data_IF_214728973743
#
_entry.id   IF_214728973743
#
_cell.length_a   1.000
_cell.length_b   1.000
_cell.length_c   1.000
_cell.angle_alpha   90.00
_cell.angle_beta   90.00
_cell.angle_gamma   90.00
#
_symmetry.space_group_name_H-M   'P 1'
#
loop_
_entity.id
_entity.type
_entity.pdbx_description
1 polymer ?
#
# COMPACT_ATOMS: atom_id res chain seq x y z
N UNK A 1 26.82 41.41 21.23
CA UNK A 1 27.07 41.61 19.68
C UNK A 1 27.73 40.04 18.83
N UNK A 2 28.88 39.49 19.63
CA UNK A 2 29.67 38.43 18.56
C UNK A 2 28.40 37.12 19.28
N UNK A 3 27.66 36.89 20.64
CA UNK A 3 27.00 35.94 20.79
C UNK A 3 25.37 35.92 20.16
N UNK A 4 25.20 37.12 19.83
CA UNK A 4 23.81 37.35 19.01
C UNK A 4 23.77 36.90 17.41
N UNK A 5 25.07 37.26 16.81
CA UNK A 5 25.37 36.90 15.66
C UNK A 5 25.69 35.31 15.59
N UNK A 6 26.37 35.01 16.50
CA UNK A 6 26.43 33.45 16.51
C UNK A 6 25.42 32.56 16.41
N UNK A 7 24.69 32.67 18.01
CA UNK A 7 23.06 32.81 17.62
C UNK A 7 21.78 32.68 16.54
N UNK A 8 22.19 33.46 16.01
CA UNK A 8 21.69 33.89 14.67
C UNK A 8 22.27 32.81 13.52
N UNK A 9 23.34 32.84 13.31
CA UNK A 9 23.62 31.82 12.29
C UNK A 9 23.44 30.21 12.36
N UNK A 10 23.48 29.98 14.10
CA UNK A 10 23.25 28.97 14.49
C UNK A 10 21.85 28.43 14.16
N UNK A 11 20.93 29.72 14.36
CA UNK A 11 19.16 29.29 13.85
C UNK A 11 19.12 29.64 12.42
N UNK A 12 19.34 30.05 11.83
CA UNK A 12 19.72 30.04 10.29
C UNK A 12 20.05 28.80 9.78
N UNK A 13 20.75 27.94 10.77
CA UNK A 13 20.96 26.56 10.36
C UNK A 13 20.67 25.67 10.70
N UNK A 14 18.96 25.58 11.38
CA UNK A 14 18.06 24.78 12.16
C UNK A 14 16.98 24.94 11.17
N UNK A 15 16.93 26.45 10.43
CA UNK A 15 15.73 26.52 9.30
C UNK A 15 16.31 26.61 8.01
N UNK A 16 16.05 25.52 7.58
CA UNK A 16 15.47 24.88 6.38
C UNK A 16 15.76 23.60 6.26
N UNK A 17 14.95 22.95 6.27
CA UNK A 17 14.82 21.07 6.23
C UNK A 17 14.24 21.46 5.28
N UNK A 18 14.58 21.06 3.44
CA UNK A 18 13.73 21.27 2.98
C UNK A 18 13.46 19.72 2.82
N UNK A 19 12.09 19.78 2.67
CA UNK A 19 11.26 18.30 2.26
C UNK A 19 11.93 17.88 1.18
N UNK A 20 12.59 16.69 1.52
CA UNK A 20 12.64 15.46 0.60
C UNK A 20 11.93 15.12 -0.75
N UNK A 21 12.07 14.58 -2.14
CA UNK A 21 11.53 14.07 -3.47
C UNK A 21 10.70 13.18 -3.60
N UNK A 22 10.10 12.67 -2.98
CA UNK A 22 8.89 11.69 -2.87
C UNK A 22 8.40 11.21 -4.58
N UNK A 23 8.64 9.96 -4.88
CA UNK A 23 8.06 9.13 -5.87
C UNK A 23 6.95 8.58 -5.28
N UNK A 24 5.37 8.88 -5.97
CA UNK A 24 4.10 8.00 -5.46
C UNK A 24 3.62 6.93 -6.25
N UNK A 25 3.62 5.95 -5.92
CA UNK A 25 2.68 5.02 -6.82
C UNK A 25 1.54 4.67 -6.02
N UNK A 26 0.51 5.00 -6.82
CA UNK A 26 -1.16 5.23 -5.35
C UNK A 26 -1.45 3.60 -5.48
N UNK A 27 -2.34 2.74 -5.02
CA UNK A 27 -3.49 2.33 -5.24
C UNK A 27 -4.66 2.86 -5.73
N UNK A 28 -5.57 3.14 -6.81
CA UNK A 28 -6.55 3.72 -6.68
C UNK A 28 -8.00 3.66 -5.77
N UNK A 29 -9.07 4.25 -6.08
CA UNK A 29 -10.22 3.93 -5.04
C UNK A 29 -10.22 4.21 -4.14
N UNK A 30 -10.90 3.17 -3.00
CA UNK A 30 -10.66 3.92 -1.63
C UNK A 30 -9.34 3.95 -1.01
N UNK A 31 -8.06 3.87 -1.54
CA UNK A 31 -6.87 3.43 -0.85
C UNK A 31 -6.19 4.86 -1.61
N UNK A 32 -6.43 5.51 -2.59
CA UNK A 32 -6.15 6.73 -3.35
C UNK A 32 -6.72 7.86 -2.42
N UNK A 33 -8.07 7.67 -1.54
CA UNK A 33 -8.66 9.21 -1.02
C UNK A 33 -8.09 9.35 0.67
N UNK A 34 -6.85 8.49 1.28
CA UNK A 34 -6.37 8.53 2.17
C UNK A 34 -5.02 8.98 2.18
N UNK A 35 -4.53 8.80 0.89
CA UNK A 35 -3.58 8.57 0.52
C UNK A 35 -2.93 10.36 0.13
N UNK A 36 -4.50 10.51 -0.70
CA UNK A 36 -4.46 12.20 -1.20
C UNK A 36 -4.32 13.35 -0.24
N UNK A 37 -4.84 13.38 1.49
CA UNK A 37 -4.49 13.68 2.06
C UNK A 37 -3.59 14.26 2.95
N UNK A 38 -2.62 12.78 2.89
CA UNK A 38 -1.02 12.63 3.53
C UNK A 38 -0.64 13.38 2.26
N UNK A 39 -0.66 13.37 0.81
CA UNK A 39 0.15 13.69 0.23
C UNK A 39 0.12 15.50 -0.08
N UNK A 40 -1.12 15.94 0.39
CA UNK A 40 -1.28 17.59 0.35
C UNK A 40 -0.57 18.15 1.68
N UNK A 41 -0.56 17.41 2.96
CA UNK A 41 0.25 17.84 3.88
C UNK A 41 1.88 17.31 3.87
N UNK A 42 1.86 16.37 2.96
CA UNK A 42 3.79 16.14 2.91
C UNK A 42 3.87 17.66 2.00
N UNK A 43 3.19 18.48 0.53
CA UNK A 43 3.38 19.00 -0.11
C UNK A 43 3.42 20.28 0.66
N UNK A 44 2.51 20.39 2.12
CA UNK A 44 3.21 21.96 3.00
C UNK A 44 4.38 21.80 3.67
N UNK A 45 4.50 20.24 4.15
CA UNK A 45 6.00 20.39 4.35
C UNK A 45 7.32 20.37 3.71
N UNK A 46 6.55 20.96 2.11
CA UNK A 46 7.80 21.28 1.24
C UNK A 46 8.57 20.19 0.44
N UNK A 47 7.98 18.93 0.65
CA UNK A 47 8.36 17.65 -0.11
C UNK A 47 7.90 17.86 -1.32
N UNK A 48 9.06 17.94 -2.66
CA UNK A 48 8.40 18.16 -3.69
C UNK A 48 8.11 16.53 -4.37
N UNK A 49 6.78 16.28 -4.57
CA UNK A 49 5.79 14.95 -5.26
C UNK A 49 5.20 14.77 -6.70
N UNK A 50 6.10 13.33 -7.25
CA UNK A 50 5.39 13.34 -8.52
C UNK A 50 4.76 12.13 -8.14
N UNK A 51 3.64 11.87 -8.42
CA UNK A 51 2.65 10.59 -8.90
C UNK A 51 2.75 10.07 -10.03
N UNK A 52 2.89 9.05 -9.99
CA UNK A 52 2.72 8.23 -11.46
C UNK A 52 1.63 7.15 -11.39
N UNK A 53 0.30 7.33 -12.31
CA UNK A 53 -0.66 6.63 -12.49
C UNK A 53 -0.52 6.02 -13.82
N UNK A 54 -1.98 5.16 -14.05
CA UNK A 54 -2.06 4.68 -15.56
C UNK A 54 -3.15 6.01 -16.09
N UNK A 55 -3.59 6.12 -17.08
CA UNK A 55 -4.61 7.33 -17.83
C UNK A 55 -5.80 7.01 -17.52
N UNK A 56 -5.85 5.29 -17.71
CA UNK A 56 -7.29 5.26 -17.23
C UNK A 56 -7.08 4.58 -15.23
N UNK A 57 -7.80 5.51 -14.89
CA UNK A 57 -7.85 5.68 -13.30
C UNK A 57 -9.20 6.03 -12.74
N UNK A 58 -9.46 5.49 -12.09
CA UNK A 58 -10.65 6.12 -10.99
C UNK A 58 -10.66 7.58 -10.66
N UNK A 59 -9.94 7.55 -9.59
CA UNK A 59 -10.10 8.83 -8.56
C UNK A 59 -8.56 9.56 -9.10
N UNK A 60 -7.27 9.57 -9.44
CA UNK A 60 -6.40 10.28 -9.09
C UNK A 60 -6.28 11.68 -10.37
N UNK A 61 -5.90 12.28 -9.71
CA UNK A 61 -6.39 14.05 -10.92
C UNK A 61 -4.83 15.14 -10.29
N UNK A 62 -4.82 15.61 -11.53
CA UNK A 62 -4.28 16.69 -11.35
C UNK A 62 -4.72 17.41 -9.84
N UNK A 63 -2.88 18.01 -9.15
CA UNK A 63 -3.71 18.92 -8.17
C UNK A 63 -2.45 19.79 -7.84
N UNK A 64 -2.69 20.78 -7.32
CA UNK A 64 -1.55 21.99 -6.96
C UNK A 64 -0.22 21.16 -5.68
N UNK A 65 -0.69 20.31 -5.06
CA UNK A 65 0.40 19.45 -4.28
C UNK A 65 1.33 19.15 -4.59
N UNK A 66 1.49 18.06 -6.00
CA UNK A 66 1.61 17.40 -6.54
C UNK A 66 1.62 17.30 -8.25
N UNK A 67 3.14 17.05 -9.11
CA UNK A 67 2.85 16.78 -10.32
C UNK A 67 2.14 15.74 -10.99
N UNK A 68 1.75 15.31 -11.51
CA UNK A 68 0.96 13.62 -12.02
C UNK A 68 1.80 13.18 -13.30
N UNK A 69 2.63 12.26 -13.21
CA UNK A 69 2.86 11.54 -14.58
C UNK A 69 1.18 10.22 -15.04
N UNK A 70 1.20 10.44 -16.55
CA UNK A 70 0.58 8.99 -16.65
C UNK A 70 1.47 8.28 -17.46
N UNK A 71 0.48 7.11 -17.51
CA UNK A 71 1.53 6.11 -18.67
C UNK A 71 -0.09 5.34 -19.14
N UNK A 72 0.02 4.88 -20.39
CA UNK A 72 -1.03 4.30 -21.03
C UNK A 72 -1.02 2.78 -20.68
N UNK A 73 -2.72 1.98 -20.53
CA UNK A 73 -2.43 1.35 -19.95
C UNK A 73 -3.39 0.48 -21.25
N UNK A 74 -3.29 -0.73 -21.65
CA UNK A 74 -4.57 -2.03 -22.27
C UNK A 74 -5.47 -2.20 -21.68
N UNK A 75 -6.29 -0.96 -21.31
CA UNK A 75 -7.66 -1.32 -19.97
C UNK A 75 -8.41 0.16 -20.47
N UNK A 76 -9.81 -0.14 -21.32
CA UNK A 76 -10.50 1.05 -21.06
C UNK A 76 -11.36 1.40 -19.66
N UNK A 77 -11.59 2.39 -19.47
CA UNK A 77 -12.55 3.10 -18.70
C UNK A 77 -14.13 2.22 -18.13
N UNK A 78 -14.18 1.62 -19.23
CA UNK A 78 -15.59 1.38 -18.88
C UNK A 78 -15.33 -0.12 -18.40
N UNK A 79 -14.71 -0.92 -19.08
CA UNK A 79 -13.50 -2.21 -18.05
C UNK A 79 -13.59 -2.14 -17.30
N UNK A 80 -12.77 -0.79 -16.51
CA UNK A 80 -12.16 -0.73 -15.02
C UNK A 80 -13.41 -0.49 -13.90
N UNK A 81 -14.60 0.65 -14.82
CA UNK A 81 -15.84 0.81 -14.03
C UNK A 81 -16.57 -0.54 -13.49
N UNK A 82 -16.40 -1.45 -14.86
CA UNK A 82 -17.37 -2.55 -14.92
C UNK A 82 -16.57 -3.81 -14.16
N UNK A 83 -15.29 -3.74 -13.99
CA UNK A 83 -14.56 -4.59 -13.07
C UNK A 83 -15.11 -4.23 -11.34
N UNK A 84 -14.82 -2.81 -10.87
CA UNK A 84 -15.14 -2.26 -10.07
C UNK A 84 -16.49 -2.87 -9.58
N UNK A 85 -17.23 -2.08 -10.13
CA UNK A 85 -18.90 -2.59 -9.94
C UNK A 85 -19.32 -4.08 -9.67
N UNK A 86 -18.77 -4.77 -10.32
CA UNK A 86 -19.00 -6.46 -10.22
C UNK A 86 -18.00 -6.63 -8.69
N UNK A 87 -16.72 -6.26 -8.79
CA UNK A 87 -16.41 -6.52 -7.70
C UNK A 87 -16.88 -6.32 -6.52
N UNK A 88 -17.87 -4.95 -5.98
CA UNK A 88 -18.43 -4.53 -5.42
C UNK A 88 -19.71 -4.83 -5.27
N UNK A 89 -20.45 -6.11 -5.74
CA UNK A 89 -21.64 -6.38 -5.88
C UNK A 89 -21.50 -7.82 -5.79
N UNK A 90 -20.21 -8.45 -5.67
CA UNK A 90 -20.04 -9.72 -5.50
C UNK A 90 -19.62 -10.17 -3.90
N UNK A 91 -19.35 -8.76 -3.28
CA UNK A 91 -18.69 -8.94 -1.79
C UNK A 91 -20.05 -8.52 -0.85
N UNK A 92 -21.73 -8.33 -1.51
CA UNK A 92 -22.33 -8.18 -0.62
C UNK A 92 -23.13 -9.26 -1.02
N UNK A 93 -23.09 -10.46 -2.23
CA UNK A 93 -23.97 -10.91 -2.67
C UNK A 93 -23.56 -12.24 -1.38
N UNK A 94 -25.10 -12.82 -0.90
CA UNK A 94 -24.74 -13.87 -0.06
C UNK A 94 -24.78 -15.20 -0.80
N UNK A 95 -23.84 -16.13 -1.11
CA UNK A 95 -23.74 -17.50 -1.50
C UNK A 95 -23.36 -18.25 -0.24
N UNK A 96 -24.17 -19.51 -0.49
CA UNK A 96 -22.80 -20.49 0.42
C UNK A 96 -21.36 -21.04 0.21
N UNK A 97 -20.96 -20.98 1.21
CA UNK A 97 -19.79 -21.14 1.87
C UNK A 97 -18.55 -21.21 0.51
N UNK A 98 -18.50 -22.59 0.12
CA UNK A 98 -17.43 -23.08 -1.03
C UNK A 98 -17.74 -21.87 -2.02
N UNK A 99 -19.60 -21.85 -3.01
CA UNK A 99 -19.51 -20.89 -3.61
C UNK A 99 -18.81 -19.48 -3.39
N UNK A 100 -18.64 -18.90 -2.46
CA UNK A 100 -18.23 -17.97 -1.83
C UNK A 100 -16.27 -17.75 -2.21
N UNK A 101 -15.87 -18.88 -1.76
CA UNK A 101 -14.80 -19.19 -2.04
C UNK A 101 -14.53 -19.32 -3.18
N UNK A 102 -15.07 -19.87 -4.10
CA UNK A 102 -14.93 -19.68 -5.89
C UNK A 102 -15.25 -18.11 -6.62
N UNK A 103 -15.87 -18.05 -6.29
CA UNK A 103 -16.43 -16.05 -6.37
C UNK A 103 -15.10 -15.43 -6.07
N UNK A 104 -14.83 -15.21 -4.68
CA UNK A 104 -13.72 -14.76 -4.06
C UNK A 104 -12.37 -14.87 -5.33
N UNK A 105 -11.81 -16.15 -5.47
CA UNK A 105 -11.01 -16.30 -6.17
C UNK A 105 -10.59 -15.88 -7.51
N UNK A 106 -11.95 -16.31 -8.25
CA UNK A 106 -12.34 -15.77 -9.72
C UNK A 106 -11.79 -14.09 -9.41
N UNK A 107 -12.36 -13.43 -8.77
CA UNK A 107 -12.68 -12.18 -8.52
C UNK A 107 -10.83 -11.38 -8.09
N UNK A 108 -10.12 -12.36 -7.28
CA UNK A 108 -8.66 -11.94 -7.16
C UNK A 108 -7.83 -12.20 -8.07
N UNK A 109 -8.09 -13.03 -9.01
CA UNK A 109 -7.35 -13.24 -10.70
C UNK A 109 -8.02 -11.98 -11.32
N UNK A 110 -8.85 -11.72 -11.37
CA UNK A 110 -9.64 -10.62 -12.66
C UNK A 110 -8.80 -9.42 -11.61
N UNK A 111 -8.84 -9.03 -10.67
CA UNK A 111 -8.56 -7.50 -10.30
C UNK A 111 -6.85 -7.63 -10.28
N UNK A 112 -6.23 -9.00 -9.70
CA UNK A 112 -4.55 -8.86 -10.09
C UNK A 112 -4.28 -8.88 -11.26
N UNK A 113 -5.16 -9.56 -12.29
CA UNK A 113 -4.54 -9.29 -13.56
C UNK A 113 -4.54 -8.22 -14.29
N UNK A 114 -5.39 -7.31 -13.53
CA UNK A 114 -5.43 -5.85 -14.37
C UNK A 114 -4.55 -5.23 -13.57
N UNK A 115 -4.02 -5.04 -12.41
CA UNK A 115 -3.08 -4.70 -11.96
C UNK A 115 -1.63 -4.88 -12.43
N UNK A 116 -1.37 -6.16 -12.70
CA UNK A 116 0.00 -6.65 -13.11
C UNK A 116 0.11 -6.01 -14.46
N UNK A 117 -1.03 -6.44 -15.53
CA UNK A 117 -1.56 -5.79 -16.57
C UNK A 117 -0.90 -4.09 -16.54
N UNK A 118 -0.99 -3.25 -15.38
CA UNK A 118 -0.99 -1.79 -15.51
C UNK A 118 0.44 -1.46 -14.72
N UNK A 119 0.46 -3.00 -14.51
CA UNK A 119 2.45 -2.32 -13.79
C UNK A 119 3.36 -2.96 -14.53
N UNK A 120 3.14 -3.87 -15.51
CA UNK A 120 4.03 -4.13 -16.49
C UNK A 120 3.90 -3.10 -17.63
N UNK A 121 2.92 -2.56 -17.36
CA UNK A 121 2.73 -1.07 -18.84
C UNK A 121 3.64 -0.09 -18.01
N UNK A 122 4.03 0.21 -16.73
CA UNK A 122 4.66 0.98 -16.48
C UNK A 122 6.31 0.72 -16.30
N UNK A 123 6.53 -0.44 -15.94
CA UNK A 123 7.90 -0.76 -16.01
C UNK A 123 8.36 -0.91 -17.42
N UNK A 124 7.62 -1.58 -18.13
CA UNK A 124 8.12 -1.22 -19.76
C UNK A 124 8.02 -0.05 -20.55
N UNK A 125 7.50 1.12 -19.81
CA UNK A 125 7.13 2.37 -20.11
C UNK A 125 8.75 3.20 -20.52
N UNK A 126 9.83 2.82 -21.36
CA UNK A 126 11.16 3.41 -21.45
C UNK A 126 11.12 4.71 -21.48
N UNK A 127 10.37 5.63 -21.81
CA UNK A 127 10.61 7.24 -21.47
C UNK A 127 10.12 7.57 -20.23
N UNK A 128 9.04 7.01 -19.27
CA UNK A 128 9.06 7.18 -18.14
C UNK A 128 10.14 6.41 -17.05
N UNK A 129 10.37 5.27 -17.03
CA UNK A 129 11.77 4.84 -16.61
C UNK A 129 12.47 5.73 -16.98
N UNK A 130 13.38 6.31 -17.96
CA UNK A 130 14.24 7.62 -18.15
C UNK A 130 14.16 8.46 -17.42
N UNK A 131 12.79 8.90 -17.41
CA UNK A 131 12.65 10.38 -16.51
C UNK A 131 12.44 10.19 -14.85
N UNK A 132 12.24 8.86 -14.62
CA UNK A 132 12.23 8.38 -13.52
C UNK A 132 13.71 8.04 -12.34
N UNK A 133 14.62 7.27 -13.41
CA UNK A 133 15.69 7.15 -13.20
C UNK A 133 16.48 8.31 -13.06
N UNK A 134 16.28 9.58 -13.91
CA UNK A 134 16.94 10.50 -13.97
C UNK A 134 16.42 11.79 -13.37
N UNK A 135 15.14 11.61 -12.46
CA UNK A 135 14.63 12.33 -11.56
C UNK A 135 14.98 12.69 -10.24
N UNK A 136 16.22 11.44 -10.08
CA UNK A 136 16.68 11.19 -8.69
C UNK A 136 15.74 11.48 -7.32
N UNK A 137 14.96 10.60 -7.04
CA UNK A 137 13.77 10.63 -5.72
C UNK A 137 14.45 10.22 -4.46
N UNK A 138 14.37 10.63 -3.79
CA UNK A 138 14.62 10.27 -2.01
C UNK A 138 14.32 9.29 -1.38
N UNK A 139 12.58 8.61 -1.78
CA UNK A 139 12.00 7.65 -1.44
C UNK A 139 10.54 7.23 -2.27
N UNK A 140 10.23 5.91 -2.55
CA UNK A 140 8.61 5.77 -2.83
C UNK A 140 7.57 5.59 -1.80
N UNK A 141 6.77 6.47 -2.28
CA UNK A 141 5.52 6.54 -1.09
C UNK A 141 4.61 5.27 -1.44
N UNK A 142 4.06 3.77 -1.66
CA UNK A 142 3.41 3.40 -1.79
C UNK A 142 2.34 2.75 -1.52
N UNK A 143 1.62 2.28 -1.98
CA UNK A 143 0.71 1.17 -1.17
C UNK A 143 1.21 -0.44 -2.04
N UNK A 144 1.56 -1.55 -0.85
CA UNK A 144 1.90 -2.45 -1.73
C UNK A 144 1.25 -3.72 -1.47
N UNK A 145 -0.25 -3.28 -1.71
CA UNK A 145 -1.31 -4.38 -1.72
C UNK A 145 -1.14 -4.76 -3.63
N UNK A 146 -0.49 -4.06 -4.45
CA UNK A 146 -0.16 -4.14 -5.67
C UNK A 146 1.09 -3.49 -5.26
N UNK A 147 2.39 -4.31 -5.51
CA UNK A 147 3.69 -3.93 -5.43
C UNK A 147 4.54 -3.22 -6.28
N UNK A 148 3.79 -2.62 -7.39
CA UNK A 148 4.17 -1.98 -8.73
C UNK A 148 5.24 -1.00 -8.15
N UNK A 149 4.98 -0.23 -6.83
CA UNK A 149 5.84 0.80 -6.04
C UNK A 149 6.78 0.29 -5.23
N UNK A 150 6.90 -1.25 -5.10
CA UNK A 150 7.79 -1.32 -4.54
C UNK A 150 9.09 -2.59 -5.48
N UNK A 151 8.46 -2.90 -6.46
CA UNK A 151 9.40 -2.92 -7.60
C UNK A 151 10.15 -1.85 -8.13
N UNK A 152 9.68 -0.82 -8.62
CA UNK A 152 9.89 0.41 -8.69
C UNK A 152 11.44 1.46 -7.65
N UNK A 153 10.92 1.15 -6.26
CA UNK A 153 11.50 1.02 -5.52
C UNK A 153 13.13 0.71 -5.40
N UNK A 154 13.07 -0.90 -5.89
CA UNK A 154 14.26 -1.86 -5.18
C UNK A 154 14.87 -1.45 -7.07
N UNK A 155 14.36 -1.27 -8.37
CA UNK A 155 15.15 -0.93 -9.61
C UNK A 155 15.82 0.31 -9.81
N UNK A 156 15.05 1.18 -8.83
CA UNK A 156 15.35 3.06 -8.55
C UNK A 156 16.56 2.56 -7.48
N UNK A 157 16.60 2.09 -6.81
CA UNK A 157 17.69 1.26 -5.28
C UNK A 157 17.01 2.99 -4.08
N UNK A 158 16.54 3.11 -4.33
CA UNK A 158 15.51 4.11 -3.09
C UNK A 158 14.57 3.41 -1.97
N UNK A 159 14.66 3.57 -0.60
CA UNK A 159 13.80 3.54 0.39
C UNK A 159 12.65 3.67 -0.25
N UNK A 160 11.77 2.58 0.24
CA UNK A 160 10.06 2.61 0.43
C UNK A 160 9.65 2.60 1.70
N UNK A 161 8.46 3.61 1.71
CA UNK A 161 7.39 3.61 2.25
C UNK A 161 6.21 3.37 2.35
N UNK A 162 5.71 2.25 3.04
CA UNK A 162 4.69 1.77 2.86
C UNK A 162 3.29 2.31 3.06
N UNK A 163 2.16 2.79 2.22
CA UNK A 163 1.11 3.45 3.27
C UNK A 163 -0.19 2.49 3.07
N UNK A 164 -0.22 1.47 3.85
CA UNK A 164 -1.43 0.22 3.74
C UNK A 164 -2.20 0.37 5.24
N UNK A 165 -3.43 -0.58 5.23
CA UNK A 165 -4.38 -0.53 6.65
C UNK A 165 -3.55 -1.92 6.56
N UNK A 166 -3.51 -3.00 5.60
CA UNK A 166 -3.26 -4.59 6.01
C UNK A 166 -3.03 -5.50 4.66
N UNK A 167 -2.20 -6.06 4.76
CA UNK A 167 -2.22 -7.33 3.34
C UNK A 167 -3.26 -8.18 3.57
N UNK A 168 -2.89 -8.71 2.54
CA UNK A 168 -4.01 -10.40 2.61
C UNK A 168 -2.90 -11.48 3.29
N UNK A 169 -3.48 -12.48 3.59
CA UNK A 169 -2.60 -13.72 4.16
C UNK A 169 -1.42 -13.21 4.97
N UNK A 170 -1.08 -12.06 5.94
CA UNK A 170 -0.30 -11.87 6.64
C UNK A 170 1.03 -11.22 6.05
N UNK A 171 0.65 -10.80 4.78
CA UNK A 171 2.09 -10.78 4.46
C UNK A 171 2.62 -9.68 4.26
N UNK A 172 2.16 -8.80 5.26
CA UNK A 172 2.82 -7.64 5.71
C UNK A 172 3.55 -8.13 7.27
N UNK A 173 3.23 -9.27 7.68
CA UNK A 173 3.12 -9.28 9.04
C UNK A 173 4.57 -10.58 8.60
N UNK A 174 4.66 -11.28 7.54
CA UNK A 174 5.63 -12.38 7.82
C UNK A 174 6.83 -11.40 7.15
N UNK A 175 6.37 -10.54 5.91
CA UNK A 175 7.87 -9.38 5.17
C UNK A 175 8.43 -9.13 6.52
N UNK A 176 7.91 -8.22 7.33
CA UNK A 176 8.12 -7.36 8.67
C UNK A 176 8.94 -8.77 9.75
N UNK A 177 8.64 -10.02 9.74
CA UNK A 177 8.68 -11.16 11.08
C UNK A 177 8.21 -10.57 11.91
N UNK A 178 7.19 -10.02 12.25
CA UNK A 178 5.97 -9.84 13.30
C UNK A 178 5.49 -11.06 13.17
N UNK A 179 5.03 -11.62 15.04
CA UNK A 179 4.56 -12.78 14.66
C UNK A 179 2.99 -12.58 14.73
N UNK A 180 2.16 -13.62 14.38
CA UNK A 180 0.86 -13.86 13.80
C UNK A 180 0.40 -14.98 14.34
N UNK A 181 0.04 -14.78 16.02
CA UNK A 181 -0.77 -15.98 16.35
C UNK A 181 -1.93 -16.47 16.21
N UNK A 182 -2.17 -17.83 15.83
CA UNK A 182 -3.48 -17.73 15.26
C UNK A 182 -4.46 -18.72 16.53
N UNK A 183 -3.80 -18.81 17.49
CA UNK A 183 -4.36 -18.72 18.80
C UNK A 183 -4.89 -17.75 19.59
N UNK A 184 -4.84 -16.41 19.62
CA UNK A 184 -5.83 -15.38 19.70
C UNK A 184 -6.49 -13.89 18.77
N UNK A 185 -4.77 -14.59 17.88
CA UNK A 185 -5.74 -13.16 16.69
C UNK A 185 -6.47 -13.86 15.83
N UNK A 186 -7.52 -13.04 15.68
CA UNK A 186 -8.90 -14.23 15.00
C UNK A 186 -8.34 -13.65 13.53
N UNK A 187 -9.06 -14.52 12.44
CA UNK A 187 -8.46 -14.61 10.85
C UNK A 187 -9.51 -13.34 10.86
N UNK A 188 -9.05 -12.43 9.54
CA UNK A 188 -10.09 -11.42 8.98
C UNK A 188 -11.14 -12.68 8.54
N UNK A 189 -12.33 -11.85 8.25
CA UNK A 189 -13.68 -12.73 7.76
C UNK A 189 -14.38 -13.93 8.73
N UNK A 190 -13.80 -13.65 10.11
CA UNK A 190 -14.31 -14.83 11.04
C UNK A 190 -14.71 -13.77 12.30
N UNK A 191 -16.10 -14.48 12.69
CA UNK A 191 -16.61 -13.82 13.45
C UNK A 191 -16.09 -13.81 15.18
N UNK A 192 -14.63 -14.34 14.83
CA UNK A 192 -13.67 -14.80 16.25
C UNK A 192 -13.39 -13.57 16.85
N UNK A 193 -13.29 -13.32 18.00
CA UNK A 193 -12.31 -12.40 18.94
C UNK A 193 -11.17 -13.00 19.67
N UNK A 194 -10.62 -12.50 20.57
CA UNK A 194 -9.53 -12.82 21.02
C UNK A 194 -9.79 -13.85 22.20
N UNK A 195 -10.82 -14.36 22.50
CA UNK A 195 -11.20 -14.87 22.99
C UNK A 195 -12.36 -16.37 22.68
N UNK A 196 -11.06 -17.03 21.70
CA UNK A 196 -11.47 -18.30 21.26
C UNK A 196 -11.40 -19.67 21.84
N UNK A 197 -12.78 -20.43 21.61
CA UNK A 197 -12.83 -21.80 22.38
C UNK A 197 -11.53 -22.87 21.66
N UNK A 198 -11.66 -23.93 22.18
CA UNK A 198 -10.45 -24.84 21.41
C UNK A 198 -10.90 -25.11 19.90
N UNK A 199 -11.86 -25.10 19.79
CA UNK A 199 -12.62 -25.39 18.33
C UNK A 199 -12.47 -24.51 17.42
N UNK A 200 -12.64 -22.78 17.58
CA UNK A 200 -12.55 -21.81 17.03
C UNK A 200 -11.03 -21.65 16.86
N UNK A 201 -10.04 -22.04 18.00
CA UNK A 201 -8.61 -21.58 17.47
C UNK A 201 -8.26 -22.93 16.30
N UNK A 202 -8.14 -23.89 16.33
CA UNK A 202 -8.40 -25.00 15.24
C UNK A 202 -8.61 -24.66 14.42
N UNK A 203 -10.11 -24.20 14.07
CA UNK A 203 -10.24 -23.74 12.57
C UNK A 203 -9.60 -22.17 12.23
N UNK A 204 -9.45 -21.39 12.85
CA UNK A 204 -8.58 -19.86 12.95
C UNK A 204 -6.82 -20.52 12.25
N UNK A 205 -6.71 -21.39 12.65
CA UNK A 205 -5.49 -22.13 12.48
C UNK A 205 -5.41 -22.97 10.84
N UNK A 206 -6.37 -22.95 10.61
CA UNK A 206 -7.13 -24.25 9.38
C UNK A 206 -7.03 -22.83 8.30
N UNK A 207 -7.66 -21.58 8.96
CA UNK A 207 -8.19 -20.74 8.11
C UNK A 207 -6.85 -19.64 7.25
N UNK A 208 -6.17 -20.02 8.30
CA UNK A 208 -4.30 -19.08 8.95
C UNK A 208 -3.31 -19.74 7.38
N UNK A 209 -3.51 -21.43 7.18
CA UNK A 209 -2.95 -22.50 6.82
C UNK A 209 -3.34 -22.41 5.12
N UNK A 210 -5.22 -21.84 5.52
CA UNK A 210 -5.42 -22.18 3.95
C UNK A 210 -5.29 -20.88 2.80
N UNK A 211 -5.06 -19.47 3.57
CA UNK A 211 -4.71 -18.44 2.76
C UNK A 211 -3.58 -18.11 2.42
N UNK A 212 -2.85 -18.95 3.10
CA UNK A 212 -1.15 -18.86 1.64
C UNK A 212 -0.96 -19.52 0.43
N UNK A 213 -2.56 -20.44 0.27
CA UNK A 213 -2.14 -20.94 -0.86
C UNK A 213 -3.07 -19.71 -2.01
N UNK A 214 -4.37 -18.98 -1.27
CA UNK A 214 -4.70 -18.22 -2.17
C UNK A 214 -3.77 -17.03 -2.70
N UNK A 215 -3.05 -16.23 -1.69
CA UNK A 215 -2.41 -15.24 -1.95
C UNK A 215 -1.18 -15.84 -2.53
N UNK A 216 -0.59 -17.01 -2.71
CA UNK A 216 0.52 -17.47 -3.76
C UNK A 216 -0.02 -17.42 -4.77
N UNK A 217 -0.88 -17.77 -5.33
CA UNK A 217 -1.80 -17.89 -6.86
C UNK A 217 -1.41 -16.07 -7.16
N UNK A 218 -2.47 -15.17 -6.22
CA UNK A 218 -2.82 -14.11 -6.75
C UNK A 218 -1.50 -12.94 -7.20
N UNK A 219 -0.43 -13.77 -6.27
CA UNK A 219 1.02 -12.78 -6.07
C UNK A 219 2.03 -13.05 -7.02
N UNK A 220 1.89 -14.55 -7.76
CA UNK A 220 3.07 -14.72 -8.30
C UNK A 220 2.92 -14.60 -9.47
N UNK A 221 2.25 -14.17 -10.18
CA UNK A 221 2.35 -13.09 -11.91
C UNK A 221 3.45 -11.78 -11.27
N UNK A 222 3.07 -11.40 -10.03
CA UNK A 222 4.26 -10.00 -9.28
C UNK A 222 5.32 -10.92 -9.25
N UNK A 223 5.13 -11.99 -9.00
CA UNK A 223 7.16 -12.29 -8.68
C UNK A 223 7.49 -12.23 -9.50
N UNK A 224 7.00 -13.18 -10.82
CA UNK A 224 7.89 -13.12 -12.26
C UNK A 224 7.92 -11.97 -12.55
N UNK A 225 6.88 -10.87 -12.70
CA UNK A 225 7.53 -9.66 -13.32
C UNK A 225 8.61 -8.78 -12.43
N UNK A 226 8.43 -9.00 -11.02
CA UNK A 226 9.48 -8.36 -10.46
C UNK A 226 10.67 -9.12 -10.85
N UNK A 227 10.80 -10.50 -10.99
CA UNK A 227 11.90 -11.00 -11.35
C UNK A 227 12.86 -10.95 -12.41
N UNK A 228 11.53 -10.44 -13.32
CA UNK A 228 12.42 -10.21 -14.76
C UNK A 228 12.88 -8.57 -14.84
N UNK A 229 12.16 -7.46 -14.28
CA UNK A 229 12.68 -6.26 -13.99
C UNK A 229 13.88 -6.22 -12.99
N UNK A 230 14.31 -6.99 -12.18
CA UNK A 230 15.26 -7.15 -10.94
C UNK A 230 16.48 -7.96 -11.26
N UNK A 231 15.93 -8.79 -12.52
CA UNK A 231 17.23 -9.92 -13.21
C UNK A 231 17.27 -10.59 -12.24
N UNK A 232 16.43 -11.36 -11.08
CA UNK A 232 16.36 -11.98 -10.49
C UNK A 232 15.96 -12.89 -9.72
N UNK A 233 15.82 -14.20 -9.34
CA UNK A 233 14.56 -14.20 -8.74
C UNK A 233 14.22 -13.69 -7.35
N UNK A 234 13.33 -13.44 -6.95
CA UNK A 234 12.07 -12.42 -5.90
C UNK A 234 10.98 -13.44 -5.51
N UNK A 235 10.79 -13.22 -4.20
CA UNK A 235 9.62 -13.24 -3.75
C UNK A 235 8.81 -12.07 -2.96
N UNK A 236 7.51 -12.54 -3.02
CA UNK A 236 6.76 -11.23 -2.48
C UNK A 236 7.02 -11.14 -0.91
N UNK A 237 7.26 -11.87 -0.05
CA UNK A 237 8.14 -11.25 0.97
C UNK A 237 9.03 -11.03 1.00
N UNK A 238 9.86 -11.24 0.01
CA UNK A 238 11.63 -10.83 0.10
C UNK A 238 11.08 -8.97 -0.71
N UNK A 239 10.40 -8.96 -1.30
CA UNK A 239 10.24 -7.77 -1.82
C UNK A 239 9.82 -6.92 -0.67
N UNK A 240 8.79 -7.33 -0.05
CA UNK A 240 8.44 -6.44 0.98
C UNK A 240 9.26 -6.25 2.24
N UNK A 241 10.28 -7.06 2.44
CA UNK A 241 10.92 -7.26 3.85
C UNK A 241 11.63 -6.08 3.10
N UNK A 242 11.90 -5.64 2.32
CA UNK A 242 12.81 -4.08 1.96
C UNK A 242 11.83 -2.69 2.32
N UNK A 243 10.37 -3.05 2.73
CA UNK A 243 10.04 -1.52 3.49
C UNK A 243 10.52 -0.93 4.37
N UNK A 244 10.77 0.27 4.01
CA UNK A 244 11.78 0.93 5.17
C UNK A 244 11.02 1.44 6.71
N UNK A 245 9.93 1.72 5.93
CA UNK A 245 8.63 2.36 6.95
C UNK A 245 7.42 1.82 6.39
N UNK A 246 6.41 1.24 7.16
CA UNK A 246 5.20 1.05 7.16
C UNK A 246 3.96 1.71 8.16
N UNK A 247 3.69 2.61 6.98
CA UNK A 247 2.54 3.88 7.47
C UNK A 247 1.24 3.20 7.41
N UNK A 248 0.58 2.72 8.85
CA UNK A 248 -0.62 1.75 8.89
C UNK A 248 -1.98 2.71 9.18
N UNK A 249 -2.66 2.83 8.46
CA UNK A 249 -4.19 3.29 8.43
C UNK A 249 -4.93 2.69 9.30
N UNK A 250 -4.06 2.69 10.83
CA UNK A 250 -5.59 2.13 11.76
C UNK A 250 -4.97 2.82 13.09
N UNK A 251 -5.31 2.30 13.87
CA UNK A 251 -4.94 2.74 15.40
C UNK A 251 -4.74 1.17 16.09
N UNK A 252 -3.87 1.39 16.94
CA UNK A 252 -3.21 -0.17 17.49
C UNK A 252 -4.63 -0.24 18.53
N UNK A 253 -5.00 0.51 19.13
CA UNK A 253 -6.51 0.28 20.15
C UNK A 253 -7.34 -0.62 19.53
N UNK A 254 -7.49 -0.21 18.49
CA UNK A 254 -8.79 -1.21 17.63
C UNK A 254 -8.53 -2.51 17.12
N UNK A 255 -7.07 -2.89 17.59
CA UNK A 255 -6.55 -4.20 17.10
C UNK A 255 -6.14 -4.93 18.25
N UNK A 256 -5.99 -6.36 17.49
CA UNK A 256 -5.94 -7.35 18.41
C UNK A 256 -4.61 -7.33 18.81
N UNK A 257 -3.88 -7.37 20.37
CA UNK A 257 -2.73 -6.98 20.95
C UNK A 257 -1.05 -8.28 20.34
N UNK A 258 -0.65 -7.49 19.32
CA UNK A 258 0.29 -8.50 18.52
C UNK A 258 1.98 -7.65 19.01
N UNK A 259 2.96 -8.43 18.69
CA UNK A 259 4.19 -7.47 18.64
C UNK A 259 4.18 -6.80 17.31
N UNK A 260 5.27 -5.57 17.25
CA UNK A 260 4.95 -5.14 15.73
C UNK A 260 6.37 -4.39 15.99
N UNK A 261 7.07 -4.31 14.43
CA UNK A 261 8.31 -4.12 14.44
C UNK A 261 8.66 -2.44 14.36
N UNK A 262 9.69 -1.99 14.89
CA UNK A 262 9.85 -0.27 15.34
C UNK A 262 9.69 0.35 14.22
N UNK A 263 9.91 0.27 12.99
CA UNK A 263 9.47 0.95 11.51
C UNK A 263 8.19 1.02 10.93
N UNK A 264 7.52 0.31 12.01
CA UNK A 264 5.25 0.10 11.68
C UNK A 264 5.52 1.69 13.00
N UNK A 265 4.26 2.43 11.46
CA UNK A 265 4.11 3.68 12.28
C UNK A 265 2.61 3.56 12.22
N UNK A 266 1.58 3.65 13.16
CA UNK A 266 0.15 3.13 13.27
C UNK A 266 -0.11 5.19 13.14
N UNK A 267 -0.84 5.35 12.08
CA UNK A 267 -1.63 6.39 11.45
C UNK A 267 -3.19 6.48 11.37
N UNK A 268 -3.57 5.75 12.37
CA UNK A 268 -4.91 6.06 12.43
C UNK A 268 -5.76 7.37 12.80
N UNK A 269 -7.15 7.71 12.26
CA UNK A 269 -7.78 9.03 12.10
C UNK A 269 -6.94 9.57 11.07
N UNK A 270 -6.05 9.63 10.28
CA UNK A 270 -5.47 10.26 9.60
C UNK A 270 -7.01 11.39 8.72
N UNK A 271 -7.60 10.89 8.95
CA UNK A 271 -8.78 11.24 7.13
C UNK A 271 -9.86 12.07 8.56
N UNK A 272 -9.55 12.27 10.10
CA UNK A 272 -10.48 12.82 10.92
C UNK A 272 -10.46 14.49 10.46
N UNK A 273 -11.41 14.97 10.01
CA UNK A 273 -11.60 16.76 9.98
C UNK A 273 -11.09 17.14 11.35
N UNK A 274 -11.75 18.57 11.43
CA UNK A 274 -11.57 19.17 12.49
C UNK A 274 -12.66 19.07 13.10
N UNK A 275 -12.71 18.51 14.75
CA UNK A 275 -13.36 18.34 15.64
C UNK A 275 -14.71 19.06 15.59
N UNK A 276 -16.07 18.61 15.12
CA UNK A 276 -17.27 19.76 15.55
C UNK A 276 -17.97 18.98 17.14
N UNK A 277 -18.28 20.35 17.79
CA UNK A 277 -18.66 20.03 19.09
C UNK A 277 -20.02 19.61 18.93
N UNK A 278 -19.87 18.20 19.96
CA UNK A 278 -21.16 18.02 19.72
C UNK A 278 -22.31 18.61 20.64
N UNK A 279 -23.25 18.17 20.21
CA UNK A 279 -24.38 18.68 20.56
C UNK A 279 -24.40 17.88 21.36
N UNK A 280 -24.92 18.72 23.02
CA UNK A 280 -25.39 18.30 24.22
C UNK A 280 -26.71 17.97 23.69
#
# INVERSE_FOLDING_TARGET
YLVSVGVLVFLSLFCLANGGKLLVVPMDGSHWLSMRSLLAALSQKEHEIVIVAPEVNLNVKASEYYTLKTYPVPLTREELGASMHSFANDLFERRPFLQRITALYEKVQVISDLYISSCSSLLHNKYLMQYLEGSKFDAVLTDPVAPCGQILALHLSIPSVFFLRGLPCSLDLQATQCPDPPSYVPRTFTDNSDHMTFIQRVENLFLKSSESFLCNFAYLPFELLASDVLHRPVTMKELLSHGSIWLKRMDFVFEYPMPVMPNIVFIGGINCGKKKTLSQ
#
